data_IF_667722147607
#
_entry.id   IF_667722147607
#
_cell.length_a   1.000
_cell.length_b   1.000
_cell.length_c   1.000
_cell.angle_alpha   90.00
_cell.angle_beta   90.00
_cell.angle_gamma   90.00
#
_symmetry.space_group_name_H-M   'P 1'
#
loop_
_entity.id
_entity.type
_entity.pdbx_description
1 polymer ?
#
# COMPACT_ATOMS: atom_id res chain seq x y z
N UNK A 1 11.82 16.63 -26.11
CA UNK A 1 11.94 17.73 -24.97
C UNK A 1 12.53 16.91 -23.40
N UNK A 2 13.10 17.30 -23.04
CA UNK A 2 13.65 16.52 -21.59
C UNK A 2 12.12 16.39 -20.85
N UNK A 3 11.75 15.51 -20.20
CA UNK A 3 10.46 15.51 -19.48
C UNK A 3 10.65 14.83 -17.96
N UNK A 4 11.74 14.59 -17.63
CA UNK A 4 11.93 13.85 -16.35
C UNK A 4 13.91 14.15 -16.45
N UNK A 5 14.45 14.42 -15.39
CA UNK A 5 15.56 13.76 -15.27
C UNK A 5 15.31 13.50 -13.06
N UNK A 6 16.57 12.24 -12.59
CA UNK A 6 16.57 12.29 -11.40
C UNK A 6 18.27 11.35 -11.57
N UNK A 7 18.62 11.84 -10.29
CA UNK A 7 20.23 11.96 -10.07
C UNK A 7 20.19 10.90 -8.89
N UNK A 8 21.01 10.06 -8.66
CA UNK A 8 21.39 9.06 -7.67
C UNK A 8 22.51 9.05 -7.84
N UNK A 9 23.77 8.42 -6.38
CA UNK A 9 24.64 8.24 -6.32
C UNK A 9 24.91 6.53 -6.92
N UNK A 10 26.07 6.58 -7.24
CA UNK A 10 26.43 4.87 -7.75
C UNK A 10 26.43 4.40 -6.62
N UNK A 11 25.63 3.18 -6.94
CA UNK A 11 26.12 1.93 -5.98
C UNK A 11 27.19 0.97 -5.99
N UNK A 12 28.02 0.93 -7.46
CA UNK A 12 29.34 0.22 -7.53
C UNK A 12 29.88 1.56 -7.13
N UNK A 13 30.19 2.72 -7.73
CA UNK A 13 31.55 3.04 -7.11
C UNK A 13 30.83 4.88 -6.33
N UNK A 14 31.54 5.16 -5.04
CA UNK A 14 30.74 6.33 -4.51
C UNK A 14 31.53 7.58 -4.82
N UNK A 15 32.21 7.93 -5.93
CA UNK A 15 32.36 8.87 -6.82
C UNK A 15 31.62 9.03 -7.93
N UNK A 16 30.71 8.42 -8.37
CA UNK A 16 29.70 8.39 -9.78
C UNK A 16 28.31 8.51 -9.78
N UNK A 17 27.63 8.86 -10.35
CA UNK A 17 25.73 9.66 -10.51
C UNK A 17 25.65 8.55 -11.43
N UNK A 18 24.65 7.98 -11.23
CA UNK A 18 23.54 7.60 -12.27
C UNK A 18 22.15 8.35 -12.71
N UNK A 19 22.26 9.10 -13.63
CA UNK A 19 21.20 9.73 -13.84
C UNK A 19 20.08 8.95 -14.61
N UNK A 20 18.62 9.12 -14.35
CA UNK A 20 17.16 8.38 -15.13
C UNK A 20 17.06 9.81 -15.65
N UNK A 21 17.04 9.48 -17.20
CA UNK A 21 16.69 10.94 -17.88
C UNK A 21 15.25 9.86 -19.08
N UNK A 22 14.22 11.11 -18.66
CA UNK A 22 13.09 10.93 -19.77
C UNK A 22 13.18 11.73 -20.86
N UNK A 23 12.81 11.15 -22.10
CA UNK A 23 13.17 12.60 -23.13
C UNK A 23 11.45 12.19 -24.01
N UNK A 24 11.20 13.32 -24.17
CA UNK A 24 9.82 13.30 -25.30
C UNK A 24 10.09 12.89 -26.58
N UNK A 25 9.37 12.08 -27.63
CA UNK A 25 9.55 11.12 -28.78
C UNK A 25 9.15 12.22 -29.81
N UNK A 26 9.01 13.76 -29.71
CA UNK A 26 9.45 14.38 -30.86
C UNK A 26 10.46 14.60 -31.31
N UNK A 27 11.55 13.49 -31.26
CA UNK A 27 12.75 13.59 -32.23
C UNK A 27 13.82 13.14 -31.87
N UNK A 28 13.77 11.57 -32.49
CA UNK A 28 13.83 10.15 -33.11
C UNK A 28 15.95 10.88 -33.36
N UNK A 29 15.94 11.69 -34.37
CA UNK A 29 17.47 12.23 -34.93
C UNK A 29 18.28 12.39 -33.37
N UNK A 30 17.78 13.48 -32.86
CA UNK A 30 18.12 14.43 -31.69
C UNK A 30 18.66 13.11 -30.61
N UNK A 31 18.08 12.35 -30.36
CA UNK A 31 18.47 11.63 -29.50
C UNK A 31 19.20 10.80 -29.38
N UNK A 32 19.36 10.10 -30.61
CA UNK A 32 21.16 9.42 -30.83
C UNK A 32 22.02 10.44 -30.83
N UNK A 33 22.08 11.87 -31.38
CA UNK A 33 22.99 12.59 -30.99
C UNK A 33 23.32 12.92 -30.04
N UNK A 34 22.51 13.26 -28.76
CA UNK A 34 22.49 13.50 -27.35
C UNK A 34 23.04 12.11 -26.81
N UNK A 35 23.10 10.91 -27.30
CA UNK A 35 23.80 9.53 -26.63
C UNK A 35 25.06 9.49 -27.40
N UNK A 36 25.25 10.08 -28.70
CA UNK A 36 26.56 10.01 -28.76
C UNK A 36 27.50 11.67 -28.08
N UNK A 37 26.84 12.05 -27.95
CA UNK A 37 27.30 12.97 -27.25
C UNK A 37 27.56 13.07 -25.39
N UNK A 38 27.13 12.28 -25.30
CA UNK A 38 27.05 11.63 -23.59
C UNK A 38 27.90 10.75 -23.64
N UNK A 39 28.25 9.48 -24.81
CA UNK A 39 29.16 8.74 -24.45
C UNK A 39 30.79 8.84 -25.14
N UNK A 40 30.64 9.84 -26.06
CA UNK A 40 32.00 10.93 -26.65
C UNK A 40 32.48 11.91 -25.59
N UNK A 41 31.54 13.30 -25.71
CA UNK A 41 32.51 14.25 -24.87
C UNK A 41 32.36 14.25 -23.81
N UNK A 42 31.86 13.49 -22.89
CA UNK A 42 31.40 13.24 -21.54
C UNK A 42 31.94 11.93 -20.61
N UNK A 43 31.97 11.44 -21.92
CA UNK A 43 32.23 9.35 -21.12
C UNK A 43 31.62 8.97 -20.33
N UNK A 44 30.07 9.32 -20.44
CA UNK A 44 29.37 8.34 -19.86
C UNK A 44 28.74 6.76 -20.32
N UNK A 45 28.81 6.28 -19.22
CA UNK A 45 27.75 5.11 -19.83
C UNK A 45 26.89 4.81 -19.99
N UNK A 46 26.10 4.92 -21.02
CA UNK A 46 24.59 4.80 -21.64
C UNK A 46 23.88 3.69 -21.56
N UNK A 47 22.86 3.57 -20.95
CA UNK A 47 22.02 2.46 -20.75
C UNK A 47 20.70 2.98 -21.48
N UNK A 48 20.54 2.39 -22.82
CA UNK A 48 19.12 2.70 -23.57
C UNK A 48 18.21 1.76 -22.67
N UNK A 49 17.26 1.97 -21.94
CA UNK A 49 15.88 1.50 -21.25
C UNK A 49 14.87 1.63 -22.32
N UNK A 50 14.17 2.32 -23.10
CA UNK A 50 13.34 2.08 -24.46
C UNK A 50 13.84 2.76 -25.60
N UNK A 51 14.28 2.30 -26.43
CA UNK A 51 13.96 3.45 -27.88
C UNK A 51 12.70 3.50 -28.35
N UNK A 52 11.76 2.38 -28.32
CA UNK A 52 10.39 2.11 -28.49
C UNK A 52 9.36 2.93 -27.93
N UNK A 53 8.99 4.14 -27.22
CA UNK A 53 8.07 4.31 -27.32
C UNK A 53 6.91 4.17 -28.06
N UNK A 54 6.27 2.88 -27.97
CA UNK A 54 4.78 2.66 -28.50
C UNK A 54 4.04 3.57 -27.02
N UNK A 55 3.08 4.08 -27.85
CA UNK A 55 2.33 4.61 -26.90
C UNK A 55 1.35 3.61 -26.22
N UNK A 56 1.84 2.80 -26.35
CA UNK A 56 0.74 1.24 -26.13
C UNK A 56 1.89 0.11 -25.14
N UNK A 57 2.99 1.13 -24.95
CA UNK A 57 4.32 -0.07 -23.97
C UNK A 57 3.48 0.03 -22.64
N UNK A 58 2.73 -1.50 -22.55
CA UNK A 58 2.70 -1.57 -20.72
C UNK A 58 3.47 -1.39 -20.01
N UNK A 59 3.46 -0.64 -18.75
CA UNK A 59 4.28 -0.58 -17.79
C UNK A 59 4.82 -1.73 -17.29
N UNK A 60 5.87 -1.71 -16.45
CA UNK A 60 6.40 -3.10 -16.30
C UNK A 60 5.31 -3.46 -14.71
N UNK A 61 4.95 -4.89 -14.25
CA UNK A 61 4.36 -4.73 -12.98
C UNK A 61 5.21 -6.61 -12.81
N UNK A 62 5.18 -6.44 -11.45
CA UNK A 62 5.98 -7.71 -10.75
C UNK A 62 4.91 -9.17 -10.93
N UNK A 63 5.31 -9.65 -11.39
CA UNK A 63 4.31 -11.41 -11.95
C UNK A 63 4.28 -12.37 -10.51
N UNK A 64 5.41 -12.33 -9.99
CA UNK A 64 5.43 -13.05 -9.16
C UNK A 64 5.91 -12.44 -7.44
N UNK A 65 5.45 -12.75 -6.37
CA UNK A 65 5.60 -12.53 -5.09
C UNK A 65 7.36 -11.98 -4.79
N UNK A 66 8.16 -12.45 -5.54
CA UNK A 66 9.17 -12.53 -5.39
C UNK A 66 10.11 -11.22 -6.03
N UNK A 67 9.27 -10.68 -6.82
CA UNK A 67 9.24 -9.60 -7.48
C UNK A 67 9.33 -8.44 -7.07
N UNK A 68 8.23 -8.43 -5.86
CA UNK A 68 8.65 -6.92 -4.86
C UNK A 68 9.86 -7.04 -4.36
N UNK A 69 10.88 -8.08 -4.19
CA UNK A 69 11.93 -7.87 -3.52
C UNK A 69 13.31 -6.69 -4.63
N UNK A 70 12.36 -6.18 -6.04
CA UNK A 70 13.14 -5.47 -7.09
C UNK A 70 12.91 -4.35 -6.92
N UNK A 71 12.22 -3.44 -6.20
CA UNK A 71 11.63 -2.16 -5.69
C UNK A 71 11.28 -1.78 -4.81
N UNK A 72 11.33 -2.90 -3.48
CA UNK A 72 10.91 -2.84 -1.74
C UNK A 72 11.58 -1.75 -1.07
N UNK A 73 13.02 -1.57 -1.72
CA UNK A 73 13.83 -0.49 -1.43
C UNK A 73 14.27 1.03 -1.52
N UNK A 74 13.34 0.92 -2.73
CA UNK A 74 13.41 2.16 -3.95
C UNK A 74 12.60 3.28 -3.22
N UNK A 75 12.72 3.64 -1.86
CA UNK A 75 12.18 4.76 -1.31
C UNK A 75 11.90 6.25 -1.70
N UNK A 76 11.24 6.61 -1.88
CA UNK A 76 11.01 7.99 -2.58
C UNK A 76 11.61 9.06 -1.14
N UNK A 77 11.11 8.95 0.06
CA UNK A 77 11.24 9.82 1.44
C UNK A 77 11.67 9.07 2.63
N UNK A 78 11.82 9.83 4.00
CA UNK A 78 11.57 9.11 4.79
C UNK A 78 12.64 7.70 5.62
N UNK A 79 13.19 7.61 4.68
CA UNK A 79 14.24 6.53 4.98
C UNK A 79 15.01 6.55 6.71
N UNK A 80 16.40 6.37 6.17
CA UNK A 80 17.07 6.98 7.09
C UNK A 80 17.32 8.78 7.79
N UNK A 81 16.97 9.23 6.48
CA UNK A 81 17.73 10.61 6.21
C UNK A 81 16.07 11.23 6.81
N UNK A 82 16.10 12.44 8.07
CA UNK A 82 15.08 13.24 7.95
C UNK A 82 14.48 14.48 7.46
N UNK A 83 13.84 15.02 7.10
CA UNK A 83 13.72 16.53 6.87
C UNK A 83 14.00 17.07 8.10
N UNK A 84 14.50 18.63 7.71
CA UNK A 84 15.03 19.53 9.00
C UNK A 84 13.87 19.68 9.78
N UNK A 85 12.70 20.14 9.35
CA UNK A 85 11.48 19.83 10.24
C UNK A 85 10.58 19.04 11.04
N UNK A 86 10.93 17.52 10.88
CA UNK A 86 10.90 16.32 11.23
C UNK A 86 10.77 16.62 12.89
N UNK A 87 10.40 16.13 13.67
CA UNK A 87 10.52 15.52 15.26
C UNK A 87 11.83 15.58 15.83
N UNK A 88 12.13 14.29 15.33
CA UNK A 88 13.49 13.57 15.55
C UNK A 88 14.75 13.89 14.79
N UNK A 89 15.04 15.16 14.06
CA UNK A 89 15.58 15.37 13.55
C UNK A 89 16.59 15.47 13.95
N UNK A 90 17.09 16.55 14.83
CA UNK A 90 18.46 16.36 16.04
C UNK A 90 18.26 15.62 16.69
N UNK A 91 17.64 14.87 16.86
CA UNK A 91 17.89 13.51 17.96
C UNK A 91 19.01 12.70 17.25
N UNK A 92 20.03 12.31 17.93
CA UNK A 92 21.02 11.11 17.53
C UNK A 92 20.36 10.10 18.02
N UNK A 93 19.65 9.78 18.97
CA UNK A 93 19.38 8.57 19.19
C UNK A 93 18.38 7.79 18.67
N UNK A 94 17.42 8.91 18.15
CA UNK A 94 16.18 8.88 16.95
C UNK A 94 16.74 7.93 16.07
N UNK A 95 17.40 8.99 15.43
CA UNK A 95 18.35 8.90 14.07
C UNK A 95 18.83 7.27 14.10
N UNK A 96 19.83 7.04 15.11
CA UNK A 96 20.40 5.86 14.99
C UNK A 96 19.01 4.59 15.04
N UNK A 97 18.49 5.04 15.42
CA UNK A 97 16.87 3.57 15.84
C UNK A 97 16.50 3.68 14.01
N UNK A 98 16.12 5.06 13.69
CA UNK A 98 15.60 5.08 12.07
C UNK A 98 16.69 4.00 11.68
N UNK A 99 17.83 4.68 11.55
CA UNK A 99 18.66 3.61 10.72
C UNK A 99 19.08 2.10 10.97
N UNK A 100 18.72 1.69 11.86
CA UNK A 100 18.45 0.63 12.39
C UNK A 100 17.35 -0.53 11.24
N UNK A 101 16.02 0.26 11.32
CA UNK A 101 15.25 -0.22 11.26
C UNK A 101 14.93 0.03 9.87
N UNK A 102 16.08 0.86 8.84
CA UNK A 102 16.07 1.14 7.71
C UNK A 102 16.82 -0.28 7.02
N UNK A 103 18.36 -0.90 7.85
CA UNK A 103 18.71 -1.83 7.64
C UNK A 103 18.29 -3.07 7.73
N UNK A 104 17.33 -3.70 8.51
CA UNK A 104 16.01 -4.37 8.26
C UNK A 104 15.28 -4.47 7.49
N UNK A 105 14.43 -3.56 6.80
CA UNK A 105 13.72 -3.36 5.93
C UNK A 105 14.87 -3.44 3.89
N UNK A 106 16.10 -2.42 4.29
CA UNK A 106 16.88 -3.24 3.30
C UNK A 106 17.54 -4.67 3.04
N UNK A 107 17.79 -5.28 4.46
CA UNK A 107 18.23 -7.05 3.94
C UNK A 107 17.21 -8.00 3.80
N UNK A 108 15.86 -7.48 4.24
CA UNK A 108 14.86 -8.37 3.92
C UNK A 108 14.53 -8.50 2.56
N UNK A 109 14.40 -10.47 2.24
CA UNK A 109 13.77 -10.94 1.08
C UNK A 109 12.20 -11.60 1.44
N UNK A 110 11.63 -11.43 0.57
CA UNK A 110 10.37 -12.60 0.28
C UNK A 110 10.95 -13.84 0.96
N UNK A 111 10.15 -14.32 2.25
CA UNK A 111 10.04 -15.44 2.68
C UNK A 111 10.74 -15.88 3.62
N UNK A 112 11.51 -15.07 4.28
CA UNK A 112 11.88 -14.92 5.34
C UNK A 112 11.27 -14.04 6.59
N UNK A 113 11.38 -14.99 7.76
CA UNK A 113 10.39 -14.31 9.10
C UNK A 113 11.29 -13.14 8.71
N UNK A 114 10.41 -12.24 9.54
CA UNK A 114 10.57 -10.42 9.61
C UNK A 114 11.65 -10.60 11.01
N UNK A 115 12.43 -9.95 11.12
CA UNK A 115 12.81 -9.94 12.83
C UNK A 115 12.59 -9.20 13.40
N UNK A 116 12.50 -9.95 14.53
CA UNK A 116 12.18 -8.90 15.61
C UNK A 116 12.78 -7.95 16.17
N UNK A 117 12.17 -6.76 16.59
CA UNK A 117 13.16 -5.63 17.12
C UNK A 117 12.78 -5.16 18.30
N UNK A 118 13.89 -4.52 19.07
CA UNK A 118 14.11 -4.09 20.87
C UNK A 118 13.72 -2.94 20.66
N UNK A 119 12.50 -2.97 21.10
CA UNK A 119 11.92 -1.44 21.42
C UNK A 119 12.09 -1.08 22.64
N UNK A 120 12.82 0.50 22.78
CA UNK A 120 13.09 1.21 24.43
C UNK A 120 12.00 1.28 25.33
N UNK A 121 12.14 1.73 26.05
CA UNK A 121 11.31 1.91 26.75
C UNK A 121 10.30 3.34 26.41
N UNK A 122 11.30 4.23 26.20
CA UNK A 122 10.66 5.42 25.79
C UNK A 122 9.56 5.31 24.34
N UNK A 123 10.39 4.42 23.63
CA UNK A 123 9.37 3.94 22.28
C UNK A 123 8.18 3.43 22.68
N UNK A 124 8.34 2.37 23.09
CA UNK A 124 6.69 1.45 24.18
C UNK A 124 5.94 2.76 25.26
N UNK A 125 6.35 3.62 25.80
CA UNK A 125 5.69 4.98 26.40
C UNK A 125 5.01 5.67 25.20
N UNK A 126 5.78 5.94 24.11
CA UNK A 126 5.11 6.38 22.91
C UNK A 126 3.45 6.16 22.51
N UNK A 127 4.09 4.39 22.03
CA UNK A 127 3.20 3.29 21.49
C UNK A 127 2.07 3.45 22.66
N UNK A 128 2.07 3.69 23.91
CA UNK A 128 0.69 2.94 25.06
C UNK A 128 0.62 4.76 25.41
N UNK A 129 0.81 5.77 25.08
CA UNK A 129 0.09 7.05 24.75
C UNK A 129 -0.82 6.96 23.68
N UNK A 130 -0.36 6.80 22.22
CA UNK A 130 -1.27 6.64 21.44
C UNK A 130 -2.51 5.47 21.89
N UNK A 131 -2.07 4.16 21.78
CA UNK A 131 -2.95 2.77 22.12
C UNK A 131 -4.22 2.92 22.97
N UNK A 132 -3.99 3.50 24.12
CA UNK A 132 -4.84 4.39 25.48
C UNK A 132 -5.60 5.07 24.60
N UNK A 133 -5.35 6.31 24.19
CA UNK A 133 -6.26 7.25 23.24
C UNK A 133 -7.17 6.61 22.89
N UNK A 134 -6.54 5.80 21.61
CA UNK A 134 -7.25 5.29 20.68
C UNK A 134 -8.08 4.54 20.42
N UNK A 135 -7.72 3.39 21.57
CA UNK A 135 -8.54 2.37 22.51
C UNK A 135 -10.20 2.81 23.07
N UNK A 136 -10.11 4.07 23.40
CA UNK A 136 -11.34 4.56 23.99
C UNK A 136 -12.17 5.12 22.95
N UNK A 137 -11.93 5.63 21.69
CA UNK A 137 -12.88 5.56 20.85
C UNK A 137 -13.50 4.91 19.96
N UNK A 138 -12.37 3.58 19.47
CA UNK A 138 -12.85 2.58 18.44
C UNK A 138 -14.31 1.99 19.22
N UNK A 139 -15.13 1.44 20.19
CA UNK A 139 -16.08 0.74 20.60
C UNK A 139 -17.26 1.59 19.97
N UNK A 140 -17.09 3.13 19.93
CA UNK A 140 -17.97 4.37 18.88
C UNK A 140 -17.55 4.90 17.67
N UNK A 141 -16.65 4.40 17.23
CA UNK A 141 -15.90 5.56 15.94
C UNK A 141 -15.87 4.42 14.93
N UNK A 142 -14.91 3.16 15.38
CA UNK A 142 -14.53 2.38 14.65
C UNK A 142 -15.78 1.30 13.55
N UNK A 143 -15.86 1.32 12.83
CA UNK A 143 -16.64 0.33 11.93
C UNK A 143 -16.45 -1.42 12.91
N UNK A 144 -17.56 -2.24 12.40
CA UNK A 144 -17.39 -3.56 13.19
C UNK A 144 -16.53 -4.44 12.68
N UNK A 145 -16.23 -4.60 11.94
CA UNK A 145 -14.27 -5.68 11.48
C UNK A 145 -13.49 -5.29 12.10
N UNK A 146 -12.85 -3.45 12.27
CA UNK A 146 -12.15 -2.88 13.48
C UNK A 146 -12.61 -3.65 14.25
N UNK A 147 -13.77 -3.27 15.39
CA UNK A 147 -13.82 -3.36 17.01
C UNK A 147 -14.45 -5.35 16.84
N UNK A 148 -14.29 -6.42 15.68
CA UNK A 148 -14.26 -7.72 16.04
C UNK A 148 -12.74 -8.05 15.97
N UNK A 149 -11.82 -7.74 15.19
CA UNK A 149 -10.43 -7.77 15.10
C UNK A 149 -9.62 -7.56 16.04
N UNK A 150 -9.68 -6.21 16.42
CA UNK A 150 -9.21 -5.72 17.42
C UNK A 150 -8.52 -6.20 18.54
N UNK A 151 -9.38 -7.17 19.93
CA UNK A 151 -9.34 -7.72 20.69
C UNK A 151 -9.00 -8.88 20.28
N UNK A 152 -9.03 -9.64 19.06
CA UNK A 152 -8.25 -10.75 18.77
C UNK A 152 -6.68 -10.46 18.43
N UNK A 153 -6.29 -9.26 17.89
CA UNK A 153 -5.10 -9.31 17.83
C UNK A 153 -4.28 -8.61 19.37
N UNK A 154 -5.09 -8.14 20.35
CA UNK A 154 -4.77 -7.94 21.44
C UNK A 154 -4.19 -9.76 22.33
N UNK A 155 -5.20 -10.51 21.76
CA UNK A 155 -5.00 -11.89 22.25
C UNK A 155 -4.05 -12.97 22.04
N UNK A 156 -3.60 -12.73 20.32
CA UNK A 156 -2.36 -12.82 19.67
C UNK A 156 -1.69 -12.69 19.26
N UNK A 157 -1.56 -11.47 19.05
CA UNK A 157 -0.06 -10.49 18.74
C UNK A 157 0.20 -9.97 19.76
N UNK A 158 -0.11 -9.65 20.74
CA UNK A 158 0.47 -9.27 22.13
C UNK A 158 -0.08 -7.37 21.92
N UNK A 159 -0.83 -6.95 21.45
CA UNK A 159 -0.95 -5.78 21.55
C UNK A 159 -1.77 -4.89 22.65
N UNK A 160 -1.20 -4.08 23.45
CA UNK A 160 -1.39 -3.62 24.38
C UNK A 160 -0.96 -2.34 24.64
N UNK A 161 -0.79 -2.00 25.90
CA UNK A 161 -0.18 0.03 26.03
C UNK A 161 1.45 -0.59 26.64
N UNK A 162 1.84 -1.64 26.72
CA UNK A 162 2.99 -1.21 27.39
C UNK A 162 3.76 -2.47 26.42
N UNK A 163 3.46 -2.91 25.69
CA UNK A 163 4.31 -3.78 24.61
C UNK A 163 3.92 -3.11 22.55
N UNK A 164 4.84 -2.70 21.83
CA UNK A 164 4.62 -2.48 20.21
C UNK A 164 4.82 -4.07 20.29
N UNK A 165 3.81 -4.75 19.31
CA UNK A 165 3.53 -5.73 18.62
C UNK A 165 4.61 -6.22 17.45
N UNK A 166 5.23 -7.13 17.28
CA UNK A 166 6.11 -7.51 16.39
C UNK A 166 5.15 -7.41 15.15
N UNK A 167 6.25 -7.25 13.73
CA UNK A 167 5.41 -7.12 12.24
C UNK A 167 5.42 -8.57 12.22
N UNK A 168 6.07 -9.44 12.45
CA UNK A 168 6.34 -11.33 12.23
C UNK A 168 5.01 -11.89 12.91
N UNK A 169 4.44 -11.14 14.36
CA UNK A 169 3.38 -11.92 14.78
C UNK A 169 2.29 -11.65 14.25
N UNK A 170 2.15 -10.28 14.03
CA UNK A 170 0.82 -9.47 13.04
C UNK A 170 0.82 -10.26 11.23
N UNK A 171 1.96 -10.70 10.59
CA UNK A 171 2.10 -10.89 9.87
C UNK A 171 1.24 -12.24 9.65
N UNK A 172 2.14 -13.11 10.20
CA UNK A 172 1.47 -14.84 10.66
C UNK A 172 0.10 -14.44 10.91
N UNK A 173 -0.29 -13.93 11.55
CA UNK A 173 -1.80 -13.55 12.16
C UNK A 173 -2.60 -13.00 10.42
N UNK A 174 -2.23 -12.05 10.16
CA UNK A 174 -3.59 -11.68 9.10
C UNK A 174 -2.97 -13.06 7.96
N UNK A 175 -1.93 -13.48 7.20
CA UNK A 175 -1.75 -14.48 6.44
C UNK A 175 -3.04 -15.43 6.82
N UNK A 176 -2.90 -16.24 8.31
CA UNK A 176 -4.16 -16.98 8.74
C UNK A 176 -5.24 -16.63 8.19
N UNK A 177 -5.91 -15.32 8.60
CA UNK A 177 -6.87 -14.54 8.19
C UNK A 177 -7.51 -14.70 6.70
N UNK A 178 -6.62 -14.25 6.04
CA UNK A 178 -6.80 -13.50 4.75
C UNK A 178 -5.98 -13.52 3.74
N UNK A 179 -4.62 -14.39 4.09
CA UNK A 179 -3.57 -14.46 3.20
C UNK A 179 -2.81 -12.88 3.15
N UNK A 180 -3.08 -12.19 3.87
CA UNK A 180 -2.26 -10.86 4.21
C UNK A 180 -0.71 -10.43 4.56
N UNK A 181 -0.14 -10.32 4.17
CA UNK A 181 1.46 -10.27 4.84
C UNK A 181 2.07 -9.19 4.78
N UNK A 182 2.81 -8.68 6.05
CA UNK A 182 3.63 -7.69 6.32
C UNK A 182 5.17 -7.57 5.43
N UNK A 183 5.51 -6.70 5.22
CA UNK A 183 6.44 -6.23 4.67
C UNK A 183 7.40 -5.16 5.23
N UNK A 184 8.72 -5.13 5.72
CA UNK A 184 9.18 -4.04 6.35
C UNK A 184 9.55 -3.59 4.97
N UNK A 185 9.51 -2.04 5.33
CA UNK A 185 10.18 -0.87 4.22
C UNK A 185 10.90 0.15 5.06
N UNK A 186 11.55 0.18 4.58
CA UNK A 186 12.18 1.89 5.18
C UNK A 186 11.63 3.07 5.27
N UNK A 187 10.80 3.09 4.41
CA UNK A 187 10.13 4.52 4.36
C UNK A 187 9.06 4.73 3.25
N UNK A 188 9.07 5.57 2.65
CA UNK A 188 7.26 5.97 1.53
C UNK A 188 8.01 5.19 -0.14
N UNK A 189 7.76 4.00 -0.48
CA UNK A 189 7.47 3.68 -2.01
C UNK A 189 6.67 5.15 -2.86
N UNK A 190 7.23 4.51 -4.11
CA UNK A 190 6.23 4.94 -4.50
C UNK A 190 4.65 4.53 -4.89
N UNK A 191 3.60 5.64 -5.20
CA UNK A 191 2.22 4.86 -5.11
C UNK A 191 2.38 3.85 -6.46
N UNK A 192 3.07 3.54 -7.30
CA UNK A 192 2.69 2.17 -7.96
C UNK A 192 3.31 0.97 -7.64
N UNK A 193 4.37 0.82 -6.71
CA UNK A 193 5.38 -0.18 -6.24
C UNK A 193 4.24 0.08 -4.96
N UNK A 194 4.14 0.63 -4.32
CA UNK A 194 2.97 0.36 -3.01
C UNK A 194 1.79 -0.50 -3.58
N UNK A 195 1.11 0.38 -4.35
CA UNK A 195 -0.25 -0.47 -5.03
C UNK A 195 0.15 -1.76 -5.62
N UNK A 196 0.78 -2.21 -6.36
CA UNK A 196 1.04 -3.44 -6.65
C UNK A 196 1.88 -4.40 -5.55
N UNK A 197 2.06 -4.26 -4.49
CA UNK A 197 2.16 -4.81 -3.57
C UNK A 197 0.90 -5.51 -2.72
N UNK A 198 -0.12 -4.62 -2.74
CA UNK A 198 -1.70 -4.80 -2.55
C UNK A 198 -2.15 -6.20 -3.55
N UNK A 199 -1.45 -6.45 -4.84
CA UNK A 199 -2.08 -7.15 -5.67
C UNK A 199 -1.76 -8.59 -5.35
N UNK A 200 -0.99 -8.46 -4.85
CA UNK A 200 -0.16 -9.91 -4.04
C UNK A 200 -0.70 -10.03 -2.40
N UNK A 201 -1.45 -9.25 -1.83
CA UNK A 201 -1.34 -9.29 -0.47
C UNK A 201 -0.59 -9.26 0.58
N UNK A 202 0.28 -8.23 -0.13
CA UNK A 202 1.24 -7.41 0.53
C UNK A 202 1.64 -5.81 1.32
N UNK A 203 1.17 -6.07 2.40
CA UNK A 203 1.23 -4.32 2.75
C UNK A 203 2.46 -4.22 3.02
N UNK A 204 3.11 -3.12 2.45
CA UNK A 204 4.76 -2.53 2.70
C UNK A 204 4.40 -1.47 3.93
N UNK A 205 4.85 -2.05 5.35
CA UNK A 205 5.17 -1.63 6.71
C UNK A 205 6.28 -1.07 7.12
N UNK A 206 5.84 0.56 8.40
CA UNK A 206 7.37 0.31 8.42
C UNK A 206 7.23 0.04 10.18
N UNK A 207 8.89 0.18 10.87
CA UNK A 207 9.04 -0.66 11.77
C UNK A 207 9.16 0.85 13.14
N UNK A 208 9.61 1.60 12.39
CA UNK A 208 9.86 2.65 13.46
C UNK A 208 8.40 3.06 14.25
N UNK A 209 8.94 3.47 14.84
CA UNK A 209 7.48 5.18 15.43
C UNK A 209 8.05 6.31 15.49
N UNK A 210 6.85 7.04 15.85
CA UNK A 210 7.02 8.43 15.45
C UNK A 210 8.16 9.09 17.12
N UNK A 211 8.35 10.48 16.73
CA UNK A 211 9.22 10.98 17.98
C UNK A 211 8.41 10.68 19.35
N UNK A 212 9.04 10.69 20.18
CA UNK A 212 8.11 10.92 21.66
C UNK A 212 8.13 11.98 22.11
N UNK A 213 8.69 13.31 21.15
CA UNK A 213 8.05 14.79 21.78
C UNK A 213 6.69 14.79 21.64
N UNK A 214 6.10 14.45 20.52
CA UNK A 214 5.23 14.57 19.92
C UNK A 214 4.12 13.23 19.71
N UNK A 215 3.59 12.41 20.81
CA UNK A 215 3.10 10.84 20.06
C UNK A 215 2.18 11.21 19.65
N UNK A 216 1.27 12.40 19.61
CA UNK A 216 -0.26 12.37 19.36
C UNK A 216 0.11 13.09 17.61
N UNK A 217 1.45 13.56 16.95
CA UNK A 217 1.76 13.99 15.72
C UNK A 217 2.95 12.71 14.99
N UNK A 218 2.63 12.79 13.63
CA UNK A 218 3.67 12.22 12.65
C UNK A 218 3.81 12.72 11.19
N UNK A 219 4.71 13.15 10.71
CA UNK A 219 4.46 13.61 9.48
C UNK A 219 4.71 12.86 8.45
N UNK A 220 4.78 11.24 9.06
CA UNK A 220 5.05 10.30 8.11
C UNK A 220 4.24 8.82 8.80
N UNK A 221 3.67 7.85 8.03
CA UNK A 221 3.11 6.34 8.09
C UNK A 221 4.63 6.00 9.46
N UNK A 222 4.09 5.65 10.70
CA UNK A 222 4.67 5.11 11.43
C UNK A 222 4.11 3.67 11.94
N UNK A 223 5.13 3.16 12.60
CA UNK A 223 4.38 1.50 13.02
C UNK A 223 3.00 1.81 13.67
N UNK A 224 3.07 2.78 14.61
CA UNK A 224 1.44 3.31 15.39
C UNK A 224 0.41 3.03 13.86
N UNK A 225 0.38 3.66 13.18
CA UNK A 225 -0.20 4.08 11.95
C UNK A 225 -0.52 2.49 11.05
N UNK A 226 0.34 2.00 10.98
CA UNK A 226 0.80 0.37 10.26
C UNK A 226 -0.17 -0.45 10.99
N UNK A 227 -0.24 -0.36 12.67
CA UNK A 227 -0.57 -1.44 13.38
C UNK A 227 -2.00 -1.38 13.73
N UNK A 228 -2.22 -0.15 14.44
CA UNK A 228 -3.16 0.22 14.83
C UNK A 228 -4.45 0.88 13.50
N UNK A 229 -3.55 1.34 12.48
CA UNK A 229 -4.57 1.86 11.40
C UNK A 229 -4.99 0.42 10.63
N UNK A 230 -3.82 0.04 9.63
CA UNK A 230 -4.27 -0.73 8.74
C UNK A 230 -4.24 -2.32 9.03
N UNK A 231 -3.40 -3.15 9.90
CA UNK A 231 -3.63 -4.56 10.39
C UNK A 231 -4.88 -4.75 10.66
N UNK A 232 -5.53 -4.34 11.81
CA UNK A 232 -7.03 -4.65 11.96
C UNK A 232 -7.90 -5.15 10.65
N UNK A 233 -7.78 -4.34 9.65
CA UNK A 233 -8.76 -3.93 8.56
C UNK A 233 -8.30 -4.94 7.62
N UNK A 234 -6.68 -5.51 7.60
CA UNK A 234 -6.47 -6.33 6.65
C UNK A 234 -6.67 -7.82 7.19
N UNK A 235 -6.88 -8.07 8.30
CA UNK A 235 -7.32 -9.44 9.12
C UNK A 235 -8.78 -9.93 8.53
N UNK A 236 -9.99 -8.84 7.97
CA UNK A 236 -11.39 -8.91 7.65
C UNK A 236 -11.36 -9.27 5.71
N UNK A 237 -11.67 -10.40 5.62
CA UNK A 237 -12.17 -11.12 4.41
C UNK A 237 -12.63 -10.30 3.09
N UNK A 238 -13.25 -8.82 3.59
CA UNK A 238 -14.00 -8.04 2.90
C UNK A 238 -13.18 -7.09 2.07
N UNK A 239 -12.13 -7.07 3.40
CA UNK A 239 -11.66 -5.72 3.19
C UNK A 239 -10.53 -6.02 2.50
N UNK A 240 -10.24 -7.00 2.87
CA UNK A 240 -8.21 -7.89 2.15
C UNK A 240 -9.20 -8.22 0.57
N UNK A 241 -10.23 -8.42 0.19
CA UNK A 241 -10.73 -8.67 -1.35
C UNK A 241 -10.74 -7.39 -1.57
N UNK A 242 -11.40 -6.42 -1.41
CA UNK A 242 -11.43 -4.67 -1.98
C UNK A 242 -10.08 -4.02 -1.77
N UNK A 243 -9.11 -4.34 -1.29
CA UNK A 243 -7.72 -3.95 -1.01
C UNK A 243 -6.81 -4.22 -2.22
N UNK A 244 -7.04 -5.44 -2.17
CA UNK A 244 -6.31 -6.37 -3.59
C UNK A 244 -6.64 -6.04 -4.66
N UNK A 245 -7.69 -6.03 -5.18
CA UNK A 245 -8.32 -5.42 -5.78
C UNK A 245 -8.69 -3.97 -6.63
N UNK A 246 -7.82 -3.26 -5.91
CA UNK A 246 -7.23 -2.01 -6.11
C UNK A 246 -5.90 -1.86 -6.53
N UNK A 247 -4.96 -2.78 -5.70
CA UNK A 247 -3.73 -3.37 -5.87
C UNK A 247 -4.00 -4.04 -7.73
N UNK A 248 -4.59 -4.92 -7.63
CA UNK A 248 -5.13 -5.85 -9.47
C UNK A 248 -4.96 -4.61 -10.15
N UNK A 249 -5.78 -3.51 -9.85
CA UNK A 249 -6.27 -2.67 -11.17
C UNK A 249 -5.16 -1.83 -11.52
N UNK A 250 -3.93 -1.66 -10.41
CA UNK A 250 -2.08 -0.72 -10.81
C UNK A 250 -1.94 -1.36 -11.73
N UNK A 251 -1.86 -2.94 -11.98
CA UNK A 251 -0.64 -3.89 -12.51
C UNK A 251 -0.62 -3.59 -14.34
N UNK A 252 0.27 -2.64 -14.63
CA UNK A 252 0.17 -2.19 -15.92
C UNK A 252 -0.36 -1.32 -16.29
N UNK A 253 -0.84 -0.41 -15.49
CA UNK A 253 -2.16 0.87 -15.53
C UNK A 253 -0.91 2.29 -16.06
N UNK A 254 -1.52 2.80 -17.16
CA UNK A 254 -0.57 4.14 -17.23
C UNK A 254 -0.63 4.89 -15.84
N UNK A 255 0.56 6.03 -15.88
CA UNK A 255 0.65 6.33 -14.65
C UNK A 255 0.06 7.61 -14.36
N UNK A 256 -1.14 8.13 -15.42
CA UNK A 256 -2.21 9.09 -14.58
C UNK A 256 -3.37 8.04 -14.26
N UNK A 257 -3.09 6.88 -14.46
CA UNK A 257 -4.22 5.58 -13.52
C UNK A 257 -4.00 5.13 -12.37
N UNK A 258 -2.13 5.39 -12.10
CA UNK A 258 -2.18 5.16 -10.81
C UNK A 258 -2.50 6.46 -10.20
N UNK A 259 -1.84 7.65 -10.21
CA UNK A 259 -2.46 8.24 -9.58
C UNK A 259 -3.66 8.38 -8.98
N UNK A 260 -4.94 8.10 -9.61
CA UNK A 260 -6.44 7.92 -10.20
C UNK A 260 -6.54 7.19 -8.81
N UNK A 261 -5.87 5.84 -8.84
CA UNK A 261 -5.72 4.52 -7.55
C UNK A 261 -5.19 5.11 -6.27
N UNK A 262 -4.08 5.82 -6.52
CA UNK A 262 -3.55 6.65 -5.67
C UNK A 262 -4.52 7.04 -4.76
N UNK A 263 -5.36 8.31 -4.82
CA UNK A 263 -6.32 8.69 -4.73
C UNK A 263 -7.81 7.98 -4.39
N UNK A 264 -7.90 6.86 -5.11
CA UNK A 264 -9.15 6.01 -4.33
C UNK A 264 -8.53 5.64 -3.24
N UNK A 265 -7.02 5.00 -3.13
CA UNK A 265 -6.41 4.52 -2.05
C UNK A 265 -6.60 5.39 -0.69
N UNK A 266 -6.36 6.49 -0.85
CA UNK A 266 -6.07 7.99 -0.22
C UNK A 266 -7.57 7.95 1.05
N UNK A 267 -9.36 8.12 -0.43
CA UNK A 267 -9.89 8.04 0.30
C UNK A 267 -10.30 6.73 1.03
N UNK A 268 -9.91 5.77 0.70
CA UNK A 268 -10.99 4.22 0.65
C UNK A 268 -10.00 4.10 2.03
N UNK A 269 -8.64 3.04 1.73
CA UNK A 269 -8.23 2.36 2.64
C UNK A 269 -7.66 3.41 4.14
N UNK A 270 -7.34 4.39 3.43
CA UNK A 270 -6.57 5.50 4.03
C UNK A 270 -7.75 6.40 5.28
N UNK A 271 -8.74 6.89 4.75
CA UNK A 271 -9.62 8.06 4.92
C UNK A 271 -10.93 7.55 4.92
N UNK A 272 -11.39 6.34 4.24
CA UNK A 272 -12.89 5.63 4.23
C UNK A 272 -13.60 5.81 5.50
N UNK A 273 -14.72 5.95 5.13
CA UNK A 273 -15.78 5.87 6.29
C UNK A 273 -17.23 4.95 5.38
N UNK A 274 -17.44 4.32 6.41
CA UNK A 274 -18.54 3.18 5.77
C UNK A 274 -20.16 3.52 6.52
N UNK A 275 -21.24 2.86 6.40
CA UNK A 275 -22.52 3.28 6.99
C UNK A 275 -22.82 1.53 7.44
N UNK A 276 -23.13 1.84 8.50
CA UNK A 276 -23.46 0.43 9.55
C UNK A 276 -24.27 0.72 10.67
N UNK A 277 -25.41 0.00 10.42
CA UNK A 277 -26.88 0.14 11.54
C UNK A 277 -27.51 1.81 10.92
N UNK A 278 -27.37 2.62 10.10
CA UNK A 278 -27.39 3.87 10.16
C UNK A 278 -26.78 5.03 10.32
N UNK A 279 -25.13 4.41 11.23
CA UNK A 279 -24.34 5.47 11.60
C UNK A 279 -23.28 5.17 10.79
N UNK A 280 -22.63 6.12 10.76
CA UNK A 280 -21.28 6.25 10.12
C UNK A 280 -20.03 6.01 10.62
N UNK A 281 -19.44 4.79 10.46
CA UNK A 281 -17.90 4.45 11.21
C UNK A 281 -17.05 4.42 10.14
N UNK A 282 -16.05 4.80 11.11
CA UNK A 282 -14.35 4.86 10.15
C UNK A 282 -13.91 3.29 9.92
N UNK A 283 -13.17 3.77 8.67
CA UNK A 283 -12.23 2.07 8.83
C UNK A 283 -11.14 2.13 8.05
N UNK A 284 -10.74 3.59 7.68
CA UNK A 284 -9.77 3.98 7.12
C UNK A 284 -8.60 4.29 8.11
N UNK A 285 -7.24 3.76 7.98
CA UNK A 285 -6.12 3.67 8.48
C UNK A 285 -5.45 4.83 9.22
N UNK A 286 -5.74 5.81 8.33
CA UNK A 286 -5.19 7.63 9.05
C UNK A 286 -6.16 7.97 9.99
N UNK A 287 -7.65 7.79 9.47
CA UNK A 287 -8.65 7.69 10.55
C UNK A 287 -8.21 7.26 12.33
N UNK A 288 -8.49 6.08 11.91
CA UNK A 288 -8.20 4.59 13.17
C UNK A 288 -6.82 4.76 13.96
N UNK A 289 -5.80 5.46 13.18
CA UNK A 289 -4.39 6.17 13.98
C UNK A 289 -4.48 7.16 14.30
N UNK A 290 -5.19 8.33 13.92
CA UNK A 290 -5.08 9.44 14.35
C UNK A 290 -6.59 9.69 15.28
N UNK A 291 -6.11 10.22 16.88
CA UNK A 291 -6.61 10.39 17.98
C UNK A 291 -7.88 11.58 17.39
N UNK A 292 -7.21 12.55 17.04
CA UNK A 292 -7.77 14.03 16.45
C UNK A 292 -8.72 13.84 15.34
N UNK A 293 -8.75 13.60 14.30
CA UNK A 293 -9.17 12.99 13.01
C UNK A 293 -10.15 11.82 13.32
N UNK A 294 -10.00 11.14 13.88
CA UNK A 294 -11.12 10.22 14.26
C UNK A 294 -12.65 10.79 15.06
N UNK A 295 -11.58 11.72 15.76
CA UNK A 295 -12.99 12.28 16.37
C UNK A 295 -13.47 13.54 15.43
N UNK A 296 -13.09 14.21 14.82
CA UNK A 296 -13.71 14.99 13.66
C UNK A 296 -14.08 14.63 12.46
N UNK A 297 -14.06 13.15 12.19
CA UNK A 297 -14.54 12.62 10.91
C UNK A 297 -15.45 12.42 10.80
N UNK A 298 -16.09 11.71 12.46
CA UNK A 298 -17.71 11.64 12.25
C UNK A 298 -18.93 12.69 12.88
N UNK A 299 -17.94 14.13 12.74
CA UNK A 299 -19.15 15.38 13.05
C UNK A 299 -19.80 15.60 12.14
N UNK A 300 -20.39 16.77 12.22
CA UNK A 300 -21.05 18.05 10.99
C UNK A 300 -19.95 18.51 10.00
N UNK A 301 -19.07 18.71 10.04
CA UNK A 301 -17.61 19.45 10.13
C UNK A 301 -17.42 19.09 8.35
N UNK A 302 -17.30 18.25 7.87
CA UNK A 302 -16.88 17.83 7.15
C UNK A 302 -18.06 17.24 6.26
N UNK A 303 -17.91 17.52 4.56
CA UNK A 303 -18.40 16.80 3.71
C UNK A 303 -18.29 15.70 3.67
N UNK A 304 -19.72 15.08 3.23
CA UNK A 304 -19.97 13.54 3.28
C UNK A 304 -20.04 13.67 1.71
N UNK A 305 -19.66 12.54 1.02
CA UNK A 305 -19.76 11.65 -0.60
C UNK A 305 -19.99 10.41 -0.14
N UNK A 306 -20.84 10.38 -1.51
CA UNK A 306 -20.70 8.39 -1.62
C UNK A 306 -19.74 8.13 -2.57
N UNK A 307 -19.04 6.78 -2.20
CA UNK A 307 -17.79 6.41 -2.73
C UNK A 307 -18.23 6.25 -4.29
N UNK A 308 -17.81 6.97 -5.12
CA UNK A 308 -17.90 6.75 -6.66
C UNK A 308 -16.52 6.68 -7.02
N UNK A 309 -16.12 5.53 -7.47
CA UNK A 309 -14.15 5.95 -7.69
C UNK A 309 -13.71 6.64 -8.77
N UNK A 310 -14.92 6.96 -9.66
CA UNK A 310 -14.58 7.70 -11.47
C UNK A 310 -14.72 9.40 -10.73
N UNK A 311 -15.28 9.55 -9.86
CA UNK A 311 -15.50 10.91 -9.23
C UNK A 311 -14.12 10.75 -8.31
N UNK A 312 -14.69 9.91 -7.07
CA UNK A 312 -13.32 9.78 -5.78
C UNK A 312 -11.71 10.35 -6.73
N UNK A 313 -11.69 9.59 -7.35
CA UNK A 313 -10.01 9.32 -8.32
C UNK A 313 -9.66 10.61 -8.54
N UNK A 314 -10.41 12.23 -8.74
CA UNK A 314 -10.47 13.36 -9.31
C UNK A 314 -10.62 13.93 -8.14
N UNK A 315 -10.75 14.00 -6.64
CA UNK A 315 -10.65 15.07 -5.85
C UNK A 315 -9.68 15.11 -5.31
N UNK A 316 -9.58 16.70 -4.76
CA UNK A 316 -7.91 17.02 -4.30
C UNK A 316 -7.86 16.44 -2.94
N UNK A 317 -7.08 16.62 -2.21
CA UNK A 317 -6.61 15.79 -0.66
C UNK A 317 -5.62 16.69 -0.36
N UNK A 318 -5.74 17.65 0.76
CA UNK A 318 -4.22 18.09 1.99
C UNK A 318 -3.71 16.57 2.12
N UNK A 319 -2.77 17.10 2.83
CA UNK A 319 -1.30 15.98 3.17
C UNK A 319 -1.93 16.30 4.86
N UNK A 320 -1.67 17.51 4.99
CA UNK A 320 -1.49 17.97 6.48
C UNK A 320 -2.05 18.72 7.15
N UNK A 321 -3.45 18.08 6.56
CA UNK A 321 -4.67 18.89 7.58
C UNK A 321 -5.38 17.95 7.44
N UNK A 322 -6.55 18.23 8.62
CA UNK A 322 -8.08 17.07 8.29
C UNK A 322 -8.54 17.11 7.16
N UNK A 323 -8.87 16.09 6.68
CA UNK A 323 -9.86 15.85 5.14
C UNK A 323 -10.57 16.57 5.60
N UNK A 324 -11.48 17.84 4.88
CA UNK A 324 -12.49 18.63 4.45
C UNK A 324 -13.52 17.37 3.82
N UNK A 325 -13.03 16.54 3.10
CA UNK A 325 -14.42 15.63 2.41
C UNK A 325 -13.70 14.30 3.16
N UNK A 326 -15.15 13.17 3.16
CA UNK A 326 -14.99 12.04 3.31
C UNK A 326 -15.86 11.36 2.37
N UNK A 327 -15.42 10.32 1.93
CA UNK A 327 -16.59 9.60 0.85
C UNK A 327 -17.19 7.99 1.64
N UNK A 328 -18.21 7.74 1.52
CA UNK A 328 -19.22 6.87 2.32
C UNK A 328 -19.07 5.68 1.67
N UNK A 329 -18.63 4.22 1.92
CA UNK A 329 -19.10 3.02 1.29
C UNK A 329 -19.85 2.55 1.92
N UNK A 330 -21.21 2.14 1.37
CA UNK A 330 -22.38 1.40 1.90
C UNK A 330 -21.84 0.21 2.56
N UNK A 331 -20.87 -1.09 2.13
CA UNK A 331 -19.97 -2.03 2.77
C UNK A 331 -18.76 -1.78 1.32
N UNK A 332 -18.29 -2.80 2.23
CA UNK A 332 -16.87 -3.47 1.24
C UNK A 332 -16.91 -4.57 -0.10
N UNK A 333 -18.25 -5.09 0.20
CA UNK A 333 -18.45 -5.49 -0.78
C UNK A 333 -18.55 -5.03 -2.04
N UNK A 334 -19.88 -4.21 -1.89
CA UNK A 334 -20.06 -2.94 -2.83
C UNK A 334 -18.94 -2.03 -3.12
N UNK A 335 -18.17 -1.55 -2.30
CA UNK A 335 -16.95 -0.88 -2.39
C UNK A 335 -15.73 -1.90 -3.55
N UNK A 336 -15.76 -3.10 -3.72
CA UNK A 336 -14.92 -3.76 -4.57
C UNK A 336 -15.52 -3.69 -5.96
N UNK A 337 -16.39 -3.97 -5.86
CA UNK A 337 -17.90 -4.37 -7.01
C UNK A 337 -17.38 -2.74 -7.97
N UNK A 338 -17.48 -1.74 -6.87
CA UNK A 338 -17.34 -0.60 -7.67
C UNK A 338 -15.88 -0.14 -8.38
N UNK A 339 -14.61 -1.05 -7.72
CA UNK A 339 -13.24 -0.41 -8.45
C UNK A 339 -13.11 -1.76 -9.14
N UNK A 340 -13.38 -3.00 -9.05
CA UNK A 340 -13.39 -4.07 -10.28
C UNK A 340 -14.00 -3.15 -11.74
N UNK A 341 -15.25 -2.59 -11.70
CA UNK A 341 -16.12 -1.64 -12.85
C UNK A 341 -15.07 -0.60 -13.26
N UNK A 342 -14.28 0.35 -11.98
CA UNK A 342 -13.43 1.35 -12.69
C UNK A 342 -12.19 0.67 -13.53
N UNK A 343 -11.57 -0.56 -12.89
CA UNK A 343 -10.54 -1.12 -13.22
C UNK A 343 -10.57 -1.75 -14.61
N UNK A 344 -12.21 -1.68 -15.10
CA UNK A 344 -12.31 -2.08 -17.05
C UNK A 344 -12.35 -1.25 -17.53
N UNK A 345 -12.13 0.21 -17.12
CA UNK A 345 -11.99 1.51 -17.53
C UNK A 345 -10.67 1.65 -17.98
N UNK A 346 -9.49 1.35 -17.36
CA UNK A 346 -8.10 1.33 -17.40
C UNK A 346 -7.67 0.92 -18.74
N UNK A 347 -6.90 1.70 -19.54
CA UNK A 347 -6.30 1.03 -20.95
C UNK A 347 -5.08 -0.01 -20.65
N UNK A 348 -5.53 -1.39 -20.69
CA UNK A 348 -4.55 -2.03 -20.76
C UNK A 348 -5.31 -3.32 -21.96
N UNK A 349 -4.15 -3.97 -22.60
CA UNK A 349 -4.64 -4.98 -23.48
C UNK A 349 -4.89 -6.33 -23.45
N UNK A 350 -5.15 -6.48 -21.66
CA UNK A 350 -5.11 -7.92 -20.71
C UNK A 350 -5.65 -7.68 -19.61
N UNK A 351 -6.28 -8.62 -18.75
CA UNK A 351 -6.32 -8.76 -17.44
C UNK A 351 -5.23 -9.34 -16.57
N UNK A 352 -5.66 -9.44 -15.58
CA UNK A 352 -4.89 -9.81 -14.34
C UNK A 352 -6.05 -10.69 -13.38
N UNK A 353 -5.34 -12.05 -13.05
CA UNK A 353 -5.87 -12.35 -11.73
C UNK A 353 -4.95 -13.04 -10.75
N UNK A 354 -4.49 -12.93 -9.66
CA UNK A 354 -3.82 -13.26 -8.86
C UNK A 354 -3.84 -15.14 -8.53
N UNK A 355 -3.04 -15.59 -8.34
CA UNK A 355 -3.10 -17.54 -7.96
C UNK A 355 -2.58 -17.47 -6.68
N UNK A 356 -3.01 -17.93 -5.62
CA UNK A 356 -2.94 -18.00 -4.48
C UNK A 356 -2.47 -18.71 -3.86
N UNK A 357 -1.97 -20.15 -4.47
CA UNK A 357 -1.71 -21.30 -4.31
C UNK A 357 0.50 -20.72 -5.58
N UNK A 358 0.27 -20.22 -6.20
CA UNK A 358 1.77 -19.73 -6.54
C UNK A 358 2.20 -18.63 -6.00
N UNK A 359 1.12 -17.72 -5.77
CA UNK A 359 1.70 -16.29 -5.27
C UNK A 359 2.08 -15.35 -6.61
N UNK A 360 1.43 -15.95 -8.00
CA UNK A 360 1.82 -15.57 -9.01
C UNK A 360 0.58 -14.59 -9.41
N UNK A 361 1.06 -13.34 -10.58
CA UNK A 361 -0.13 -13.05 -11.46
C UNK A 361 -0.18 -13.64 -12.83
N UNK A 362 -1.19 -13.88 -13.17
CA UNK A 362 -1.44 -14.79 -14.21
C UNK A 362 -2.19 -13.46 -15.44
N UNK A 363 -1.90 -13.77 -16.23
CA UNK A 363 -1.98 -12.49 -17.68
C UNK A 363 -2.72 -13.29 -18.29
N UNK A 364 -4.25 -12.90 -18.44
CA UNK A 364 -4.92 -13.03 -19.19
C UNK A 364 -5.09 -12.17 -20.52
N UNK A 365 -4.44 -12.33 -21.57
CA UNK A 365 -4.15 -12.00 -22.69
C UNK A 365 -4.69 -12.55 -24.08
N UNK A 366 -4.99 -14.26 -24.23
CA UNK A 366 -5.76 -14.36 -25.45
C UNK A 366 -6.84 -15.36 -24.87
N UNK A 367 -8.30 -14.90 -25.99
CA UNK A 367 -9.12 -16.03 -26.07
C UNK A 367 -8.75 -17.97 -25.37
N UNK A 368 -7.97 -18.24 -25.33
CA UNK A 368 -7.84 -19.92 -25.29
C UNK A 368 -7.41 -20.07 -23.35
N UNK A 369 -6.99 -18.77 -22.94
CA UNK A 369 -6.49 -18.23 -21.25
C UNK A 369 -7.96 -18.60 -20.88
N UNK A 370 -9.20 -17.98 -21.56
CA UNK A 370 -9.90 -17.05 -21.13
C UNK A 370 -11.00 -18.44 -21.38
N UNK A 371 -11.20 -19.18 -22.56
CA UNK A 371 -11.57 -20.25 -22.22
C UNK A 371 -11.53 -21.66 -21.45
N UNK A 372 -9.93 -21.60 -20.93
CA UNK A 372 -9.47 -22.47 -20.24
C UNK A 372 -10.48 -21.96 -18.67
N UNK A 373 -10.28 -20.80 -18.34
CA UNK A 373 -10.44 -20.23 -17.14
C UNK A 373 -12.24 -20.52 -17.04
N UNK A 374 -12.38 -19.91 -18.18
CA UNK A 374 -14.22 -20.15 -17.92
C UNK A 374 -14.87 -21.79 -18.19
N UNK A 375 -14.01 -22.55 -17.99
CA UNK A 375 -14.29 -24.35 -18.04
C UNK A 375 -13.94 -24.60 -16.71
N UNK A 376 -12.76 -24.01 -15.99
CA UNK A 376 -12.05 -24.74 -14.97
C UNK A 376 -13.39 -24.13 -13.68
N UNK A 377 -14.04 -22.46 -14.11
CA UNK A 377 -15.12 -22.15 -13.53
C UNK A 377 -16.47 -23.15 -13.31
N UNK A 378 -17.05 -23.74 -14.69
CA UNK A 378 -17.63 -24.39 -14.88
C UNK A 378 -17.79 -25.70 -14.35
N UNK A 379 -16.62 -26.39 -14.46
CA UNK A 379 -16.16 -27.59 -13.84
C UNK A 379 -16.69 -27.21 -12.14
N UNK A 380 -15.96 -26.50 -11.88
CA UNK A 380 -16.00 -26.07 -10.33
C UNK A 380 -17.69 -25.73 -9.81
N UNK A 381 -18.28 -25.37 -10.63
CA UNK A 381 -19.66 -24.54 -10.18
C UNK A 381 -20.40 -26.06 -10.33
N UNK A 382 -20.54 -27.00 -11.21
CA UNK A 382 -21.28 -28.29 -11.37
C UNK A 382 -20.35 -29.20 -10.37
N UNK A 383 -19.48 -29.07 -9.51
CA UNK A 383 -19.39 -29.71 -8.66
C UNK A 383 -20.05 -28.84 -7.20
N UNK A 384 -20.01 -27.62 -7.14
CA UNK A 384 -20.59 -27.05 -5.95
C UNK A 384 -22.21 -27.17 -6.11
N UNK A 385 -22.82 -27.79 -7.02
CA UNK A 385 -24.06 -28.06 -7.16
C UNK A 385 -24.86 -29.25 -7.11
N UNK A 386 -23.61 -30.58 -7.28
CA UNK A 386 -23.69 -31.54 -7.50
C UNK A 386 -23.84 -31.85 -5.69
N UNK A 387 -22.56 -31.47 -4.99
CA UNK A 387 -22.81 -31.28 -3.27
C UNK A 387 -23.82 -30.42 -2.92
N UNK A 388 -24.44 -29.34 -3.25
CA UNK A 388 -25.57 -28.89 -2.75
C UNK A 388 -26.72 -29.55 -2.57
N UNK A 389 -27.16 -30.39 -3.89
CA UNK A 389 -28.04 -31.21 -4.07
C UNK A 389 -28.10 -32.31 -2.72
N UNK A 390 -26.57 -33.07 -2.79
CA UNK A 390 -26.60 -34.26 -2.17
C UNK A 390 -26.79 -34.25 -0.50
N UNK A 391 -26.48 -32.37 -0.22
CA UNK A 391 -26.83 -31.69 1.14
C UNK A 391 -28.09 -31.80 1.54
N UNK A 392 -29.09 -31.70 0.55
CA UNK A 392 -30.11 -31.42 0.38
C UNK A 392 -31.64 -32.66 0.67
N UNK A 393 -30.54 -34.33 0.55
CA UNK A 393 -31.12 -35.03 0.49
C UNK A 393 -30.55 -36.11 1.47
N UNK A 394 -29.66 -35.61 2.24
CA UNK A 394 -29.76 -36.16 3.53
C UNK A 394 -30.71 -35.19 4.67
#
# INVERSE_FOLDING_TARGET
SLTHIESRPSRLNKDEYQFFINLDDKSTHALDDIISCLRNDIGATVHELSRNKRKDAVPWFPRTIQDLDKFANQILSYGAELDADHPGFTDPVYRALRKEFADIAYNYKHGQPIPHVTYTDQEKKTWGTVFRELKTLYPTHACYEHNHVFPLLEEYCGYNENNIPQLEDVSNFLQKCTGFRLRPVAGLLSSRDFLAGLAFRVFHSTQYIRHWSKPMYTPEPDVCHELLGHAPLFADPGFAQFSQEIGLASLGAPDEYIEMLATVYWFTIEFGICKQDGKLKAYGAGLLSSFGELQYCLTDKPEFKPFEPEKTALQKYPITEFQPIYFIAESFEEAKEKIRKFATTIPRPFSVRYNPYTQSIEVLDNIQQLKNLAESINKNRTLYMTVTKLHKTI
#
